data_IF_340584998584
#
_entry.id   IF_340584998584
#
_cell.length_a   1.000
_cell.length_b   1.000
_cell.length_c   1.000
_cell.angle_alpha   90.00
_cell.angle_beta   90.00
_cell.angle_gamma   90.00
#
_symmetry.space_group_name_H-M   'P 1'
#
loop_
_entity.id
_entity.type
_entity.pdbx_description
1 polymer ?
#
# COMPACT_ATOMS: atom_id res chain seq x y z
N UNK A 1 -2.12 7.95 16.64
CA UNK A 1 -3.18 7.81 15.85
C UNK A 1 -3.83 8.65 15.14
N UNK A 2 -4.26 8.46 14.60
CA UNK A 2 -4.75 9.69 13.50
C UNK A 2 -5.83 10.32 13.87
N UNK A 3 -6.80 10.20 14.58
CA UNK A 3 -7.91 10.76 14.89
C UNK A 3 -6.91 11.89 16.18
N UNK A 4 -5.80 11.71 16.83
CA UNK A 4 -5.21 12.98 17.79
C UNK A 4 -4.34 13.78 16.53
N UNK A 5 -3.81 13.27 15.67
CA UNK A 5 -3.26 14.38 14.91
C UNK A 5 -4.62 15.31 14.43
N UNK A 6 -6.03 14.79 14.05
CA UNK A 6 -6.57 15.63 13.22
C UNK A 6 -7.11 16.87 14.55
N UNK A 7 -6.88 16.01 15.36
CA UNK A 7 -7.61 17.18 16.52
C UNK A 7 -6.10 18.17 16.70
N UNK A 8 -5.13 18.13 16.59
CA UNK A 8 -4.41 18.78 16.63
C UNK A 8 -4.24 19.89 16.01
N UNK A 9 -4.14 19.06 14.63
CA UNK A 9 -3.60 20.06 13.73
C UNK A 9 -4.80 20.38 12.71
N UNK A 10 -6.21 20.19 13.57
CA UNK A 10 -7.71 20.88 13.42
C UNK A 10 -7.74 20.50 11.87
N UNK A 11 -7.81 19.56 11.52
CA UNK A 11 -7.85 18.64 10.17
C UNK A 11 -9.55 18.21 10.31
N UNK A 12 -10.39 18.99 9.06
CA UNK A 12 -11.67 18.79 9.64
C UNK A 12 -12.02 17.52 9.06
N UNK A 13 -11.34 16.47 8.14
CA UNK A 13 -11.84 15.69 7.15
C UNK A 13 -10.24 14.75 7.18
N UNK A 14 -10.65 13.34 7.24
CA UNK A 14 -9.29 12.82 7.33
C UNK A 14 -10.07 11.39 6.11
N UNK A 15 -9.19 10.56 5.61
CA UNK A 15 -9.25 9.74 4.88
C UNK A 15 -8.51 8.39 5.44
N UNK A 16 -8.98 7.24 5.31
CA UNK A 16 -8.11 6.39 6.14
C UNK A 16 -8.21 5.16 4.95
N UNK A 17 -7.28 4.74 4.74
CA UNK A 17 -7.17 3.25 3.49
C UNK A 17 -6.90 1.96 4.02
N UNK A 18 -7.54 1.29 3.62
CA UNK A 18 -6.99 -0.20 3.59
C UNK A 18 -7.73 -1.31 2.78
N UNK A 19 -6.62 -2.22 2.54
CA UNK A 19 -7.03 -2.31 1.23
C UNK A 19 -7.88 -4.05 1.52
N UNK A 20 -8.29 -4.73 2.84
CA UNK A 20 -9.26 -5.90 2.51
C UNK A 20 -10.50 -5.61 3.61
N UNK A 21 -10.41 -3.87 3.56
CA UNK A 21 -11.63 -3.29 4.38
C UNK A 21 -11.62 -3.08 5.47
N UNK A 22 -12.81 -2.66 6.50
CA UNK A 22 -12.88 -2.75 7.88
C UNK A 22 -13.90 -3.10 8.78
N UNK A 23 -13.34 -3.71 9.98
CA UNK A 23 -14.65 -4.32 10.78
C UNK A 23 -15.50 -2.70 11.23
N UNK A 24 -16.87 -3.48 11.65
CA UNK A 24 -18.02 -2.80 12.00
C UNK A 24 -17.92 -1.47 12.88
N UNK A 25 -16.93 -1.84 13.86
CA UNK A 25 -16.77 -0.89 14.76
C UNK A 25 -15.64 0.21 14.48
N UNK A 26 -14.81 -0.14 13.22
CA UNK A 26 -13.83 1.01 12.70
C UNK A 26 -14.77 1.68 11.84
N UNK A 27 -15.89 1.40 11.13
CA UNK A 27 -16.79 2.38 10.41
C UNK A 27 -17.64 3.13 11.69
N UNK A 28 -18.14 2.57 12.58
CA UNK A 28 -18.80 3.09 13.06
C UNK A 28 -17.69 4.97 14.11
N UNK A 29 -16.55 4.29 14.19
CA UNK A 29 -15.66 5.25 14.48
C UNK A 29 -15.31 6.17 13.42
N UNK A 30 -15.33 5.76 12.51
CA UNK A 30 -15.18 6.35 11.23
C UNK A 30 -16.39 7.71 10.86
N UNK A 31 -17.42 7.50 11.27
CA UNK A 31 -18.66 7.79 11.11
C UNK A 31 -18.92 9.24 11.92
N UNK A 32 -18.47 8.69 13.53
CA UNK A 32 -18.17 10.04 14.24
C UNK A 32 -17.57 10.85 14.24
N UNK A 33 -16.11 10.43 13.61
CA UNK A 33 -14.83 11.42 13.72
C UNK A 33 -14.55 11.84 12.39
N UNK A 34 -15.97 12.08 11.31
CA UNK A 34 -15.34 12.94 9.78
C UNK A 34 -14.27 11.99 8.99
N UNK A 35 -13.87 10.82 9.44
CA UNK A 35 -12.62 9.58 8.76
C UNK A 35 -13.86 9.11 7.47
N UNK A 36 -13.19 9.47 5.95
CA UNK A 36 -13.70 8.47 5.00
C UNK A 36 -12.84 7.38 4.76
N UNK A 37 -13.41 6.26 5.16
CA UNK A 37 -12.90 4.37 4.93
C UNK A 37 -12.72 4.55 3.34
N UNK A 38 -11.63 4.58 2.95
CA UNK A 38 -11.47 3.98 1.51
C UNK A 38 -10.88 2.53 1.58
N UNK A 39 -11.83 1.55 0.72
CA UNK A 39 -10.88 -0.01 0.71
C UNK A 39 -10.25 -0.24 -0.82
N UNK A 40 -9.75 -1.02 -0.92
CA UNK A 40 -9.29 -1.88 -2.21
C UNK A 40 -10.36 -1.98 -3.19
N UNK A 41 -11.95 -2.37 -2.95
CA UNK A 41 -12.83 -2.44 -3.78
C UNK A 41 -13.38 -1.28 -4.18
N UNK A 42 -13.49 0.29 -2.80
CA UNK A 42 -14.19 0.88 -3.47
C UNK A 42 -12.69 2.34 -4.19
N UNK A 43 -11.96 2.08 -4.01
CA UNK A 43 -10.51 2.45 -4.69
C UNK A 43 -10.75 2.20 -6.24
N UNK A 44 -10.27 0.71 -6.60
CA UNK A 44 -10.50 -0.07 -7.66
C UNK A 44 -11.80 0.57 -8.36
N UNK A 45 -13.11 0.57 -8.12
CA UNK A 45 -14.15 1.16 -8.97
C UNK A 45 -14.06 2.92 -8.45
N UNK A 46 -13.17 3.71 -8.16
CA UNK A 46 -13.21 4.98 -8.79
C UNK A 46 -12.47 4.68 -9.56
N UNK A 47 -11.24 3.98 -9.82
CA UNK A 47 -10.29 3.92 -10.60
C UNK A 47 -11.13 3.75 -12.62
N UNK A 48 -12.05 2.60 -12.52
CA UNK A 48 -12.95 2.07 -13.16
C UNK A 48 -13.85 3.28 -13.80
N UNK A 49 -14.69 4.26 -12.92
CA UNK A 49 -15.49 5.40 -13.25
C UNK A 49 -14.61 6.53 -14.01
N UNK A 50 -13.41 6.49 -14.00
CA UNK A 50 -12.64 7.48 -15.16
C UNK A 50 -12.35 7.34 -16.35
N UNK A 51 -13.00 8.00 -17.31
CA UNK A 51 -12.40 8.00 -18.77
C UNK A 51 -10.85 7.15 -18.62
N UNK A 52 -11.00 6.75 -20.19
CA UNK A 52 -10.12 5.58 -20.65
C UNK A 52 -8.71 5.92 -20.60
N UNK A 53 -9.07 7.04 -21.06
CA UNK A 53 -7.22 8.19 -21.30
C UNK A 53 -6.83 8.20 -19.64
N UNK A 54 -7.83 8.72 -19.46
CA UNK A 54 -6.88 9.15 -17.61
C UNK A 54 -6.46 8.08 -16.83
N UNK A 55 -7.62 6.91 -17.01
CA UNK A 55 -7.18 5.64 -16.22
C UNK A 55 -5.61 4.57 -17.15
N UNK A 56 -5.61 4.67 -18.07
CA UNK A 56 -4.17 4.74 -18.78
C UNK A 56 -3.24 5.32 -18.26
N UNK A 57 -3.32 6.73 -17.93
CA UNK A 57 -1.90 7.77 -17.83
C UNK A 57 -2.24 6.97 -16.28
N UNK A 58 -2.60 6.78 -15.41
CA UNK A 58 -2.48 6.66 -14.04
C UNK A 58 -1.98 5.56 -13.57
N UNK A 59 -2.26 4.50 -14.43
CA UNK A 59 -1.64 2.82 -15.08
C UNK A 59 -0.29 2.85 -15.30
N UNK A 60 0.17 4.00 -16.51
CA UNK A 60 1.76 4.45 -16.93
C UNK A 60 2.11 4.90 -15.57
N UNK A 61 1.73 5.88 -14.93
CA UNK A 61 2.42 6.91 -13.77
C UNK A 61 2.65 5.14 -12.78
N UNK A 62 1.79 4.42 -12.41
CA UNK A 62 1.93 3.72 -11.20
C UNK A 62 3.09 2.57 -11.78
N UNK A 63 3.13 2.04 -12.70
CA UNK A 63 4.13 1.33 -13.49
C UNK A 63 4.66 1.67 -13.82
N UNK A 64 5.25 3.04 -14.06
CA UNK A 64 6.68 3.65 -14.31
C UNK A 64 7.96 3.34 -13.66
N UNK A 65 8.83 2.63 -14.52
CA UNK A 65 10.06 2.19 -14.13
C UNK A 65 10.09 0.92 -13.17
N UNK A 66 10.78 0.31 -12.27
CA UNK A 66 10.95 -0.92 -11.99
C UNK A 66 9.86 -1.12 -11.23
N UNK A 67 9.04 -0.94 -10.98
CA UNK A 67 7.58 -2.26 -10.46
C UNK A 67 7.48 -2.88 -9.68
N UNK A 68 7.87 -4.03 -10.24
CA UNK A 68 7.98 -5.70 -9.75
C UNK A 68 8.86 -5.74 -8.56
N UNK A 69 9.86 -4.82 -8.61
CA UNK A 69 10.83 -5.16 -7.37
C UNK A 69 10.54 -4.50 -6.53
N UNK A 70 10.27 -4.94 -5.11
CA UNK A 70 9.72 -4.56 -4.21
C UNK A 70 11.22 -3.37 -3.38
N UNK A 71 10.69 -2.51 -3.33
CA UNK A 71 11.48 -1.40 -2.24
C UNK A 71 11.76 -1.83 -0.58
N UNK A 72 12.86 -1.95 0.12
CA UNK A 72 13.04 -2.84 0.90
C UNK A 72 12.46 -1.60 2.62
N UNK A 73 11.81 -1.88 2.88
CA UNK A 73 11.16 -1.20 3.87
C UNK A 73 11.80 -0.40 5.13
N UNK A 74 12.90 -1.73 5.79
CA UNK A 74 13.89 -0.62 6.46
C UNK A 74 14.74 0.71 5.94
N UNK A 75 14.97 1.04 4.45
CA UNK A 75 16.42 1.47 3.66
C UNK A 75 15.99 2.00 2.58
N UNK A 76 14.77 1.75 2.15
CA UNK A 76 14.19 2.44 0.73
C UNK A 76 14.64 2.00 -0.82
N UNK A 77 15.85 1.35 -0.59
CA UNK A 77 16.16 1.24 -1.65
C UNK A 77 15.81 -0.67 -2.19
N UNK A 78 16.05 -0.58 -3.81
CA UNK A 78 15.66 -1.58 -4.30
C UNK A 78 15.78 -3.16 -3.95
N UNK A 79 15.13 -4.19 -3.56
CA UNK A 79 15.50 -5.40 -3.50
C UNK A 79 15.90 -6.15 -4.01
N UNK A 80 16.63 -7.36 -3.93
CA UNK A 80 17.30 -8.20 -4.83
C UNK A 80 16.59 -9.65 -4.47
N UNK A 81 16.42 -10.39 -5.79
CA UNK A 81 15.68 -12.05 -5.34
C UNK A 81 16.92 -12.74 -5.26
N UNK A 82 16.69 -13.37 -3.81
CA UNK A 82 17.58 -14.19 -3.30
C UNK A 82 16.69 -15.89 -3.57
N UNK A 83 18.06 -17.01 -3.30
CA UNK A 83 17.06 -17.95 -2.79
C UNK A 83 17.26 -18.47 -1.68
N UNK A 84 16.52 -19.75 -1.50
CA UNK A 84 16.99 -20.45 -0.15
C UNK A 84 16.42 -21.75 -0.04
N UNK A 85 16.36 -22.43 0.96
CA UNK A 85 15.64 -23.85 0.95
C UNK A 85 14.07 -24.08 0.81
N UNK A 86 13.56 -22.86 1.34
CA UNK A 86 12.18 -22.39 0.89
C UNK A 86 11.84 -22.12 0.23
N UNK A 87 12.68 -21.41 -1.14
CA UNK A 87 12.29 -20.83 -2.50
C UNK A 87 12.52 -19.72 -2.16
N UNK A 88 12.33 -18.76 -3.57
CA UNK A 88 13.20 -17.16 -3.71
C UNK A 88 12.53 -16.03 -2.56
N UNK A 89 13.28 -15.46 -2.05
CA UNK A 89 12.28 -14.20 -1.61
C UNK A 89 13.56 -13.47 -1.59
N UNK A 90 12.80 -12.02 -1.28
CA UNK A 90 13.47 -10.47 -1.70
C UNK A 90 14.48 -10.40 -0.45
N UNK A 91 15.52 -10.06 -0.50
CA UNK A 91 17.03 -9.61 0.28
C UNK A 91 16.71 -8.22 -0.06
N UNK A 92 17.37 -7.24 1.67
CA UNK A 92 18.03 -5.83 0.76
C UNK A 92 19.27 -5.98 0.47
N UNK A 93 20.04 -5.56 -0.54
CA UNK A 93 21.28 -5.49 -0.95
C UNK A 93 22.36 -5.25 -0.21
N UNK A 94 21.63 -4.42 0.91
CA UNK A 94 22.95 -4.23 2.17
C UNK A 94 23.22 -4.85 3.08
N UNK A 95 22.48 -6.38 2.72
CA UNK A 95 23.04 -7.54 3.97
C UNK A 95 24.79 -7.36 3.83
N UNK A 96 25.30 -7.40 5.03
CA UNK A 96 24.44 -7.73 6.59
C UNK A 96 24.05 -6.73 6.86
N UNK A 97 24.56 -5.56 6.60
CA UNK A 97 23.65 -3.92 6.96
C UNK A 97 22.44 -3.93 7.30
N UNK A 98 21.46 -4.20 6.67
CA UNK A 98 20.33 -4.44 6.35
C UNK A 98 20.18 -5.99 6.25
N UNK A 99 18.93 -6.43 7.31
CA UNK A 99 18.68 -7.78 7.16
C UNK A 99 17.06 -7.87 6.45
N UNK A 100 16.37 -6.63 6.56
CA UNK A 100 15.00 -7.30 5.70
C UNK A 100 14.63 -7.65 4.72
N UNK A 101 14.00 -9.13 5.06
CA UNK A 101 13.45 -9.91 4.11
C UNK A 101 11.93 -9.43 3.28
N UNK A 102 11.70 -9.95 2.44
CA UNK A 102 10.42 -10.23 1.87
C UNK A 102 10.09 -11.27 1.48
N UNK A 103 8.67 -12.04 1.64
CA UNK A 103 8.39 -13.49 0.57
C UNK A 103 8.08 -13.04 -0.45
N UNK A 104 8.32 -13.56 -1.54
CA UNK A 104 7.68 -13.47 -2.53
C UNK A 104 6.44 -13.77 -3.24
N UNK A 105 5.54 -12.67 -2.95
CA UNK A 105 4.40 -13.77 -3.51
C UNK A 105 4.18 -15.05 -4.40
N UNK A 106 4.21 -16.11 -4.16
CA UNK A 106 3.77 -16.90 -5.33
C UNK A 106 2.68 -16.49 -6.53
N UNK A 107 2.91 -16.73 -7.67
CA UNK A 107 2.02 -16.48 -8.70
C UNK A 107 1.22 -17.02 -8.23
N UNK A 108 -0.52 -16.78 -7.59
CA UNK A 108 -1.43 -17.49 -8.11
C UNK A 108 -1.97 -17.23 -9.44
N UNK A 109 -1.75 -18.05 -9.55
CA UNK A 109 -2.35 -19.04 -11.79
C UNK A 109 -3.34 -18.37 -11.23
#
# INVERSE_FOLDING_TARGET
ELRGVMAHERVEKAFFMAPNGFTDEARAFAAENRITLLDGKLFLAMLERLPEVLRQQLLDFATAGDWTTPTCPSCGVKMTARDSKRGRFWGCVHFPKCRATLQMRGSAV
#
